data_IF_316331348679
#
_entry.id   IF_316331348679
#
_cell.length_a   1.000
_cell.length_b   1.000
_cell.length_c   1.000
_cell.angle_alpha   90.00
_cell.angle_beta   90.00
_cell.angle_gamma   90.00
#
_symmetry.space_group_name_H-M   'P 1'
#
loop_
_entity.id
_entity.type
_entity.pdbx_description
1 polymer ?
#
# COMPACT_ATOMS: atom_id res chain seq x y z
N UNK A 1 10.23 17.41 12.27
CA UNK A 1 10.25 16.25 11.87
C UNK A 1 9.07 16.21 10.42
N UNK A 2 9.31 16.31 9.48
CA UNK A 2 8.43 15.87 8.81
C UNK A 2 7.61 14.58 8.23
N UNK A 3 5.97 14.49 7.74
CA UNK A 3 5.46 13.20 7.60
C UNK A 3 5.20 13.21 5.75
N UNK A 4 4.76 12.24 4.86
CA UNK A 4 4.19 12.35 3.65
C UNK A 4 3.42 10.88 3.11
N UNK A 5 2.27 11.35 3.01
CA UNK A 5 1.72 10.13 2.63
C UNK A 5 1.92 9.72 1.29
N UNK A 6 2.05 8.08 1.01
CA UNK A 6 2.45 7.10 0.18
C UNK A 6 1.13 6.60 0.01
N UNK A 7 0.88 6.00 -1.54
CA UNK A 7 0.39 5.12 -1.77
C UNK A 7 1.42 4.36 -2.79
N UNK A 8 1.30 2.12 -2.26
CA UNK A 8 2.28 1.74 -3.32
C UNK A 8 1.68 0.85 -3.23
N UNK A 9 1.67 0.06 -4.45
CA UNK A 9 0.94 -1.30 -5.05
C UNK A 9 2.12 -2.27 -4.53
N UNK A 10 1.37 -3.49 -4.10
CA UNK A 10 2.35 -4.70 -3.39
C UNK A 10 1.22 -5.89 -4.41
N UNK A 11 1.94 -7.18 -4.91
CA UNK A 11 2.02 -8.03 -5.60
C UNK A 11 2.38 -9.45 -4.94
N UNK A 12 1.50 -10.60 -4.21
CA UNK A 12 1.90 -11.41 -3.88
C UNK A 12 0.67 -12.65 -3.10
N UNK A 13 1.21 -13.90 -2.97
CA UNK A 13 -0.25 -14.95 -3.01
C UNK A 13 -1.23 -14.26 -1.65
N UNK A 14 0.00 -13.50 -0.89
CA UNK A 14 -0.64 -13.42 0.67
C UNK A 14 -0.40 -11.83 0.45
N UNK A 15 -1.44 -10.51 1.50
CA UNK A 15 -1.25 -9.58 1.60
C UNK A 15 0.32 -9.52 1.96
N UNK A 16 0.47 -10.34 3.12
CA UNK A 16 2.33 -10.46 3.40
C UNK A 16 3.24 -10.37 2.69
N UNK A 17 2.96 -11.16 1.83
CA UNK A 17 4.11 -11.58 0.99
C UNK A 17 3.93 -10.19 -0.48
N UNK A 18 2.64 -9.71 -0.50
CA UNK A 18 2.46 -8.72 -1.31
C UNK A 18 3.45 -6.95 -0.85
N UNK A 19 3.09 -6.65 0.77
CA UNK A 19 3.62 -5.82 1.36
C UNK A 19 5.25 -6.13 1.69
N UNK A 20 5.77 -7.16 1.76
CA UNK A 20 7.49 -7.35 1.51
C UNK A 20 7.84 -7.26 0.76
N UNK A 21 7.51 -7.11 -0.20
CA UNK A 21 7.76 -7.49 -2.15
C UNK A 21 7.49 -5.78 -2.40
N UNK A 22 6.81 -5.02 -1.97
CA UNK A 22 6.93 -3.68 -1.98
C UNK A 22 7.10 -2.86 -1.27
N UNK A 23 7.73 -3.11 0.13
CA UNK A 23 9.17 -2.43 0.80
C UNK A 23 10.42 -2.87 0.38
N UNK A 24 10.71 -3.91 0.13
CA UNK A 24 12.31 -4.63 -0.56
C UNK A 24 12.13 -3.57 -1.88
N UNK A 25 11.15 -3.15 -2.86
CA UNK A 25 11.18 -2.13 -4.16
C UNK A 25 11.65 -0.99 -3.40
N UNK A 26 10.63 -0.56 -1.99
CA UNK A 26 11.48 0.86 -1.85
C UNK A 26 12.50 1.06 -1.52
N UNK A 27 12.66 -0.06 -0.82
CA UNK A 27 14.06 0.20 0.07
C UNK A 27 15.74 -0.09 -1.48
N UNK A 28 15.44 -0.85 -2.03
CA UNK A 28 16.00 -1.11 -3.10
C UNK A 28 15.96 0.67 -3.81
N UNK A 29 14.63 1.34 -3.84
CA UNK A 29 14.88 2.41 -4.57
C UNK A 29 15.42 4.11 -4.32
N UNK A 30 14.99 3.53 -2.64
CA UNK A 30 15.31 4.85 -2.13
C UNK A 30 16.39 4.80 -0.71
N UNK A 31 17.05 3.56 -0.16
CA UNK A 31 18.18 3.27 0.50
C UNK A 31 17.51 2.77 1.84
N UNK A 32 17.96 2.23 2.70
CA UNK A 32 17.86 1.74 4.04
C UNK A 32 17.84 2.41 5.23
N UNK A 33 18.26 4.20 4.86
CA UNK A 33 18.52 4.63 6.00
C UNK A 33 17.23 5.64 6.79
N UNK A 34 16.33 4.69 6.29
CA UNK A 34 15.06 5.63 7.04
C UNK A 34 14.46 7.10 6.46
N UNK A 35 13.14 7.53 6.93
CA UNK A 35 12.68 8.86 6.48
C UNK A 35 12.76 8.75 4.59
N UNK A 36 12.76 8.01 4.21
CA UNK A 36 12.59 7.52 2.80
C UNK A 36 10.93 8.44 2.62
N UNK A 37 10.25 8.31 3.38
CA UNK A 37 8.88 8.88 3.32
C UNK A 37 8.01 8.21 2.49
N UNK A 38 8.01 6.52 2.69
CA UNK A 38 7.49 5.33 1.78
C UNK A 38 7.07 4.21 2.79
N UNK A 39 6.43 3.03 2.20
CA UNK A 39 6.39 2.22 2.77
C UNK A 39 7.78 0.95 3.23
N UNK A 40 8.82 1.68 3.21
CA UNK A 40 9.79 0.83 3.24
C UNK A 40 10.26 0.83 5.50
N UNK A 41 9.58 2.35 5.59
CA UNK A 41 9.62 2.73 7.11
C UNK A 41 8.44 1.73 7.93
N UNK A 42 7.57 1.03 7.12
CA UNK A 42 6.51 0.72 8.10
C UNK A 42 6.27 -0.58 8.03
N UNK A 43 6.65 -1.27 9.51
CA UNK A 43 6.60 -2.57 10.04
C UNK A 43 5.67 -3.33 9.83
N UNK A 44 4.47 -2.86 9.38
CA UNK A 44 3.51 -3.88 8.91
C UNK A 44 2.18 -3.16 8.71
N UNK A 45 0.82 -3.59 8.23
CA UNK A 45 -0.30 -3.21 7.74
C UNK A 45 -1.33 -3.86 8.44
N UNK A 46 -2.26 -2.95 8.41
CA UNK A 46 -3.80 -3.28 8.97
C UNK A 46 -4.69 -3.31 7.98
N UNK A 47 -5.17 -4.91 7.08
CA UNK A 47 -6.54 -4.48 6.14
C UNK A 47 -7.30 -3.91 6.41
N UNK A 48 -7.46 -2.76 5.69
CA UNK A 48 -9.06 -2.49 5.26
C UNK A 48 -10.42 -3.38 5.29
N UNK A 49 -11.57 -3.60 5.70
CA UNK A 49 -12.64 -4.23 5.37
C UNK A 49 -12.87 -4.15 3.99
N UNK A 50 -13.08 -5.37 3.59
CA UNK A 50 -14.16 -5.41 1.98
C UNK A 50 -15.51 -4.52 1.85
N UNK A 51 -16.21 -4.41 2.94
CA UNK A 51 -17.51 -4.04 3.29
C UNK A 51 -17.22 -2.50 3.51
N UNK A 52 -16.45 -1.87 3.18
CA UNK A 52 -16.13 -0.40 3.64
C UNK A 52 -15.94 0.19 2.29
N UNK A 53 -15.08 -0.77 1.60
CA UNK A 53 -15.00 0.25 0.10
C UNK A 53 -15.37 -0.61 -1.04
N UNK A 54 -16.70 -1.51 -1.06
CA UNK A 54 -16.94 -2.05 -1.80
C UNK A 54 -18.47 -1.45 -2.87
N UNK A 55 -17.77 -1.42 -4.06
CA UNK A 55 -18.24 -0.46 -4.96
C UNK A 55 -17.78 1.27 -5.33
N UNK A 56 -16.72 1.30 -4.12
CA UNK A 56 -15.73 2.37 -4.53
C UNK A 56 -14.31 1.85 -5.09
N UNK A 57 -14.19 3.25 -5.56
CA UNK A 57 -12.59 3.49 -6.10
C UNK A 57 -11.35 3.04 -5.34
N UNK A 58 -10.75 2.06 -5.13
CA UNK A 58 -10.03 1.49 -4.03
C UNK A 58 -8.92 2.83 -3.73
N UNK A 59 -8.42 3.50 -4.52
CA UNK A 59 -7.24 4.33 -4.17
C UNK A 59 -8.26 5.87 -3.71
N UNK A 60 -9.19 6.48 -4.24
CA UNK A 60 -9.81 7.39 -3.91
C UNK A 60 -10.13 6.96 -2.19
N UNK A 61 -10.64 6.12 -2.30
CA UNK A 61 -11.10 5.74 -0.63
C UNK A 61 -10.38 5.32 0.27
N UNK A 62 -8.73 5.24 -0.11
CA UNK A 62 -8.02 4.88 0.77
C UNK A 62 -7.17 6.75 1.01
N UNK A 63 -7.31 7.24 0.16
CA UNK A 63 -7.19 9.21 -0.06
C UNK A 63 -8.23 9.49 1.22
N UNK A 64 -9.62 9.22 1.34
CA UNK A 64 -10.10 9.80 2.25
C UNK A 64 -9.85 9.40 3.96
N UNK A 65 -9.42 8.11 3.59
CA UNK A 65 -8.99 7.56 4.98
C UNK A 65 -7.39 8.68 5.56
N UNK A 66 -7.14 8.85 4.80
CA UNK A 66 -5.61 9.97 5.23
C UNK A 66 -6.10 11.31 5.06
N UNK A 67 -7.09 11.93 4.61
CA UNK A 67 -7.39 13.21 4.75
C UNK A 67 -8.72 13.28 5.62
N UNK A 68 -9.26 12.09 5.77
CA UNK A 68 -10.11 11.72 7.30
C UNK A 68 -9.55 11.79 8.71
N UNK A 69 -7.63 11.64 8.39
CA UNK A 69 -6.75 11.06 9.54
C UNK A 69 -7.31 9.89 10.64
N UNK A 70 -7.80 9.35 9.83
CA UNK A 70 -8.11 7.70 10.18
C UNK A 70 -6.84 6.71 11.42
N UNK A 71 -7.47 6.65 12.60
CA UNK A 71 -6.74 5.92 13.10
C UNK A 71 -5.77 4.84 12.77
N UNK A 72 -5.96 4.35 11.85
CA UNK A 72 -5.40 2.89 11.51
C UNK A 72 -4.15 3.27 10.69
N UNK A 73 -4.14 4.61 10.32
CA UNK A 73 -3.08 4.98 8.66
C UNK A 73 -2.74 6.13 9.11
N UNK A 74 -3.01 7.43 10.29
CA UNK A 74 -2.34 8.59 10.42
C UNK A 74 -1.22 8.25 10.87
N UNK A 75 -1.24 7.41 11.84
CA UNK A 75 0.56 7.59 12.73
C UNK A 75 1.60 6.88 11.53
N UNK A 76 2.44 8.17 11.01
CA UNK A 76 3.57 8.11 10.83
C UNK A 76 4.33 6.74 10.83
N UNK A 77 5.04 6.54 11.96
CA UNK A 77 5.21 5.32 13.09
C UNK A 77 4.56 4.05 13.31
N UNK A 78 3.34 4.25 12.86
CA UNK A 78 2.31 3.26 12.65
C UNK A 78 2.17 2.27 11.31
N UNK A 79 1.65 1.40 11.81
CA UNK A 79 1.04 0.21 10.29
C UNK A 79 0.97 1.33 9.45
N UNK A 80 0.71 0.65 8.02
CA UNK A 80 0.22 0.93 6.69
C UNK A 80 -0.97 0.76 6.88
N UNK A 81 -1.94 1.01 5.79
CA UNK A 81 -3.55 0.67 5.53
C UNK A 81 -3.44 -0.44 4.32
N UNK A 82 -3.95 -1.05 3.87
CA UNK A 82 -3.63 -2.16 3.34
C UNK A 82 -5.63 -2.61 2.72
N UNK A 83 -5.62 -2.29 1.07
CA UNK A 83 -6.61 -2.93 0.60
C UNK A 83 -6.57 -3.74 -0.66
N UNK A 84 -7.17 -4.77 -0.60
CA UNK A 84 -6.97 -5.53 -2.23
C UNK A 84 -8.05 -4.85 -3.11
N UNK A 85 -7.09 -5.16 -3.99
CA UNK A 85 -7.86 -4.12 -5.16
C UNK A 85 -7.66 -5.37 -6.93
N UNK A 86 -7.10 -6.44 -5.93
CA UNK A 86 -7.51 -7.31 -7.06
C UNK A 86 -9.09 -7.12 -7.70
N UNK A 87 -8.93 -8.02 -9.30
CA UNK A 87 -10.30 -7.69 -9.83
C UNK A 87 -10.51 -6.25 -10.48
N UNK A 88 -10.05 -5.29 -10.41
CA UNK A 88 -10.40 -3.46 -10.53
C UNK A 88 -9.48 -3.60 -11.51
N UNK A 89 -9.41 -2.08 -12.54
CA UNK A 89 -8.55 -2.15 -13.70
C UNK A 89 -7.43 -1.58 -12.78
N UNK A 90 -6.97 -1.16 -11.76
CA UNK A 90 -5.92 -1.05 -11.10
C UNK A 90 -5.24 -1.95 -11.16
N UNK A 91 -5.38 -2.86 -10.50
CA UNK A 91 -4.66 -4.54 -10.53
C UNK A 91 -3.96 -4.83 -11.84
N UNK A 92 -5.21 -4.93 -12.93
CA UNK A 92 -5.19 -5.18 -14.49
C UNK A 92 -3.99 -4.39 -14.83
N UNK A 93 -3.69 -2.84 -14.36
CA UNK A 93 -2.73 -2.15 -15.32
C UNK A 93 -1.55 -2.28 -14.26
N UNK A 94 -1.36 -2.63 -13.07
CA UNK A 94 -0.45 -3.37 -12.46
C UNK A 94 0.41 -4.15 -13.24
N UNK A 95 -0.35 -5.10 -13.07
CA UNK A 95 -0.16 -6.99 -13.72
C UNK A 95 0.79 -6.27 -15.36
N UNK A 96 0.26 -5.56 -15.61
CA UNK A 96 0.72 -5.37 -16.94
C UNK A 96 1.76 -4.58 -17.60
N UNK A 97 1.94 -3.99 -16.48
CA UNK A 97 3.30 -2.40 -16.35
C UNK A 97 4.50 -3.86 -15.70
N UNK A 98 4.41 -4.84 -14.92
CA UNK A 98 5.36 -5.65 -13.91
C UNK A 98 5.50 -7.16 -14.93
N UNK A 99 4.45 -7.04 -15.59
CA UNK A 99 5.01 -8.63 -16.22
C UNK A 99 4.22 -10.02 -15.79
N UNK A 100 3.28 -9.31 -14.78
CA UNK A 100 2.40 -10.62 -14.00
C UNK A 100 1.34 -11.16 -14.30
N UNK A 101 0.86 -10.73 -15.61
CA UNK A 101 -0.48 -11.40 -16.10
C UNK A 101 -0.37 -12.57 -16.63
N UNK A 102 -1.56 -13.28 -16.18
CA UNK A 102 -1.25 -14.90 -16.04
C UNK A 102 -0.73 -15.21 -14.42
N UNK A 103 0.00 -14.78 -14.07
CA UNK A 103 0.67 -15.27 -12.52
C UNK A 103 -0.87 -15.29 -11.69
N UNK A 104 -0.68 -16.17 -10.99
CA UNK A 104 -1.76 -16.18 -9.82
C UNK A 104 -1.09 -15.46 -8.25
N UNK A 105 -1.99 -14.82 -7.86
CA UNK A 105 -1.84 -14.11 -6.75
C UNK A 105 -2.48 -12.68 -6.35
N UNK A 106 -2.53 -11.71 -5.69
CA UNK A 106 -3.11 -10.85 -5.31
C UNK A 106 -2.59 -9.47 -5.46
N UNK A 107 -3.31 -8.42 -6.34
CA UNK A 107 -2.48 -7.07 -5.79
C UNK A 107 -3.26 -6.13 -4.52
N UNK A 108 -2.50 -5.74 -4.05
CA UNK A 108 -2.66 -4.86 -2.97
C UNK A 108 -2.55 -3.59 -2.99
N UNK A 109 -2.97 -2.54 -2.55
CA UNK A 109 -2.31 -1.22 -2.51
C UNK A 109 -2.43 -0.88 -1.07
N UNK A 110 -0.73 -0.28 -0.49
CA UNK A 110 -0.77 -0.13 0.61
C UNK A 110 -0.72 1.39 0.58
N UNK A 111 -1.29 2.04 1.95
CA UNK A 111 -0.87 3.64 2.03
C UNK A 111 -1.08 4.10 3.54
N UNK A 112 -0.43 5.22 3.44
CA UNK A 112 -0.26 5.76 4.99
C UNK A 112 0.29 6.99 5.09
N UNK A 113 1.18 7.46 6.51
CA UNK A 113 1.79 8.24 6.49
C UNK A 113 3.07 7.54 6.61
N UNK A 114 4.14 8.34 6.25
CA UNK A 114 5.37 7.66 6.56
C UNK A 114 6.82 9.46 6.73
N UNK A 115 7.29 9.21 7.73
CA UNK A 115 8.61 9.90 8.31
C UNK A 115 9.23 10.73 6.68
N UNK A 116 9.70 11.74 7.23
CA UNK A 116 10.55 12.53 6.06
C UNK A 116 11.48 13.14 6.00
#
# INVERSE_FOLDING_TARGET
>A
MGAASFFTYGFGETAKQAFQAAQEHAEYMHGHGGYTGTIAEKHGFTVIPKSEHKGKQKRKYAGQLLTARDERVDDKWGPAGAINVSGTKEAKNYRARKGLEGKHGDVWLFFGMASC
#
